data_IF_290128987219
#
_entry.id   IF_290128987219
#
_cell.length_a   1.000
_cell.length_b   1.000
_cell.length_c   1.000
_cell.angle_alpha   90.00
_cell.angle_beta   90.00
_cell.angle_gamma   90.00
#
_symmetry.space_group_name_H-M   'P 1'
#
loop_
_entity.id
_entity.type
_entity.pdbx_description
1 polymer ?
#
# COMPACT_ATOMS: atom_id res chain seq x y z
N UNK A 1 3.53 -7.03 -2.87
CA UNK A 1 5.36 -6.36 -3.46
C UNK A 1 5.06 -5.59 -4.63
N UNK A 2 4.86 -4.12 -4.10
CA UNK A 2 4.75 -3.16 -4.24
C UNK A 2 5.80 -1.85 -3.97
N UNK A 3 6.91 -2.25 -5.08
CA UNK A 3 7.86 -1.64 -4.81
C UNK A 3 7.35 -0.16 -6.27
N UNK A 4 7.21 0.98 -5.85
CA UNK A 4 6.77 2.35 -6.91
C UNK A 4 8.31 2.43 -7.31
N UNK A 5 8.33 1.82 -8.44
CA UNK A 5 9.53 2.21 -9.47
C UNK A 5 8.75 3.46 -10.57
N UNK A 6 9.58 4.79 -9.95
CA UNK A 6 9.58 5.81 -10.88
C UNK A 6 10.70 6.00 -11.81
N UNK A 7 10.80 4.84 -13.27
CA UNK A 7 10.97 5.57 -14.36
C UNK A 7 10.51 6.42 -15.09
N UNK A 8 11.09 7.34 -15.08
CA UNK A 8 10.33 9.02 -16.00
C UNK A 8 10.97 8.39 -17.55
N UNK A 9 10.26 8.57 -18.45
CA UNK A 9 10.35 8.45 -19.75
C UNK A 9 10.01 10.02 -19.96
N UNK A 10 11.36 10.82 -21.04
CA UNK A 10 11.29 11.68 -21.15
C UNK A 10 9.70 12.47 -22.08
N UNK A 11 9.37 13.70 -21.83
CA UNK A 11 8.36 13.97 -23.18
C UNK A 11 7.38 15.25 -22.85
N UNK A 12 7.73 16.41 -22.78
CA UNK A 12 7.28 17.57 -23.41
C UNK A 12 6.12 18.15 -22.30
N UNK A 13 6.04 19.34 -22.48
CA UNK A 13 5.58 20.58 -21.40
C UNK A 13 4.08 20.65 -21.96
N UNK A 14 3.09 21.11 -21.29
CA UNK A 14 2.20 21.88 -20.97
C UNK A 14 1.42 22.55 -20.31
N UNK A 15 1.46 23.85 -20.18
CA UNK A 15 1.25 24.92 -19.05
C UNK A 15 -0.01 25.31 -18.83
N UNK A 16 -0.52 24.97 -17.86
CA UNK A 16 -2.01 25.38 -16.61
C UNK A 16 -1.80 26.70 -16.30
N UNK A 17 -2.37 27.59 -16.54
CA UNK A 17 -2.40 29.13 -15.01
C UNK A 17 -3.43 28.70 -14.01
N UNK A 18 -3.75 28.73 -12.86
CA UNK A 18 -4.34 28.81 -11.93
C UNK A 18 -3.59 30.01 -10.99
N UNK A 19 -5.05 30.58 -11.04
CA UNK A 19 -5.06 32.02 -10.10
C UNK A 19 -4.29 32.15 -8.47
N UNK A 20 -3.58 33.27 -8.08
CA UNK A 20 -2.78 32.87 -6.73
C UNK A 20 -3.74 33.63 -5.73
N UNK A 21 -3.84 33.34 -4.55
CA UNK A 21 -4.20 33.62 -3.58
C UNK A 21 -3.31 34.31 -2.91
N UNK A 22 -3.43 35.19 -1.94
CA UNK A 22 -2.02 35.90 -1.43
C UNK A 22 -1.87 35.40 0.26
N UNK A 23 -1.19 34.40 0.52
CA UNK A 23 -0.77 34.00 1.62
C UNK A 23 0.16 35.29 1.87
N UNK A 24 0.38 35.46 3.59
CA UNK A 24 1.11 36.92 3.99
C UNK A 24 2.46 35.87 4.76
N UNK A 25 3.43 35.59 3.72
CA UNK A 25 4.58 34.55 4.33
C UNK A 25 5.54 34.90 4.86
N UNK A 26 5.71 35.01 5.90
CA UNK A 26 6.79 35.50 6.92
C UNK A 26 8.16 34.26 6.27
N UNK A 27 8.89 34.91 5.47
CA UNK A 27 9.53 34.25 5.06
C UNK A 27 11.16 34.70 5.59
N UNK A 28 11.28 33.65 6.78
CA UNK A 28 12.77 33.24 7.41
C UNK A 28 14.16 33.07 6.73
N UNK A 29 14.24 33.63 5.50
CA UNK A 29 14.94 33.39 4.48
C UNK A 29 16.19 32.96 5.15
N UNK A 30 16.65 31.37 5.20
CA UNK A 30 17.87 31.31 5.43
C UNK A 30 19.12 31.31 4.17
N UNK A 31 20.31 31.34 4.22
CA UNK A 31 21.09 31.83 3.49
C UNK A 31 21.70 30.87 2.83
N UNK A 32 21.21 30.18 1.10
CA UNK A 32 21.97 29.63 0.47
C UNK A 32 23.39 29.27 0.75
N UNK A 33 23.94 28.90 2.01
CA UNK A 33 25.77 28.42 1.60
C UNK A 33 25.44 27.40 0.79
N UNK A 34 25.93 27.72 -0.56
CA UNK A 34 27.03 25.87 -1.00
C UNK A 34 27.61 25.52 -0.36
N UNK A 35 27.56 24.43 0.87
CA UNK A 35 28.33 23.69 1.47
C UNK A 35 29.11 22.59 0.24
N UNK A 36 30.00 22.82 0.62
CA UNK A 36 30.84 21.62 -0.01
C UNK A 36 31.11 20.67 0.78
N UNK A 37 30.55 19.64 0.80
CA UNK A 37 30.97 18.55 1.65
C UNK A 37 32.76 17.77 1.73
N UNK A 38 33.28 17.67 2.81
CA UNK A 38 34.83 17.18 2.26
C UNK A 38 34.35 15.76 2.52
N UNK A 39 35.19 15.11 1.30
CA UNK A 39 35.08 13.75 1.30
C UNK A 39 36.44 13.38 2.55
N UNK A 40 35.70 12.99 3.91
CA UNK A 40 36.92 12.55 4.81
C UNK A 40 36.95 10.77 4.20
N UNK A 41 37.88 10.43 4.98
CA UNK A 41 37.79 8.60 4.96
C UNK A 41 36.68 8.24 5.60
N UNK A 42 35.43 7.19 5.82
CA UNK A 42 34.87 7.35 6.73
C UNK A 42 35.07 5.25 7.32
N UNK A 43 35.46 5.75 8.10
CA UNK A 43 34.72 4.24 9.17
C UNK A 43 33.55 4.83 10.20
N UNK A 44 32.00 4.70 9.69
CA UNK A 44 31.67 4.90 10.22
C UNK A 44 30.57 6.17 10.80
N UNK A 45 30.65 6.98 9.24
CA UNK A 45 29.70 7.55 8.80
C UNK A 45 28.31 7.69 8.14
N UNK A 46 27.15 8.52 8.87
CA UNK A 46 26.01 8.43 7.73
C UNK A 46 25.74 8.85 6.56
N UNK A 47 25.26 8.42 5.78
CA UNK A 47 25.37 9.21 4.52
C UNK A 47 24.87 10.52 4.15
N UNK A 48 24.97 11.17 3.88
CA UNK A 48 25.17 12.98 3.39
C UNK A 48 23.26 12.96 3.42
N UNK A 49 23.09 14.43 4.32
CA UNK A 49 22.24 14.84 4.90
C UNK A 49 21.71 16.20 4.91
N UNK A 50 20.37 16.71 4.81
CA UNK A 50 19.64 17.76 4.93
C UNK A 50 20.20 18.21 6.55
N UNK A 51 20.55 19.38 6.89
CA UNK A 51 21.15 19.92 8.62
C UNK A 51 19.67 19.47 9.27
N UNK A 52 19.31 19.00 10.51
CA UNK A 52 18.27 18.54 11.11
C UNK A 52 17.85 19.49 11.72
N UNK A 53 16.73 20.39 12.17
CA UNK A 53 16.09 21.05 13.55
C UNK A 53 16.34 20.17 14.29
N UNK A 54 16.85 20.80 15.68
CA UNK A 54 17.13 20.21 16.90
C UNK A 54 15.66 19.29 17.21
N UNK A 55 15.45 18.39 18.15
CA UNK A 55 14.14 17.20 18.14
C UNK A 55 13.50 17.12 17.08
N UNK A 56 13.12 18.07 16.30
CA UNK A 56 12.03 17.42 15.04
C UNK A 56 12.99 16.74 13.85
N UNK A 57 14.24 17.06 13.27
CA UNK A 57 14.59 17.22 12.02
C UNK A 57 14.60 17.57 11.17
N UNK A 58 14.02 17.23 10.18
CA UNK A 58 13.74 17.61 8.62
C UNK A 58 12.06 17.85 8.76
N UNK A 59 11.24 17.44 9.76
CA UNK A 59 9.76 17.01 9.51
C UNK A 59 9.12 18.47 8.98
N UNK A 60 9.39 19.60 10.05
CA UNK A 60 8.86 20.90 9.38
C UNK A 60 9.04 21.07 7.94
N UNK A 61 10.35 20.80 7.18
CA UNK A 61 10.90 21.09 6.11
C UNK A 61 9.59 19.95 4.86
N UNK A 62 9.33 18.68 5.31
CA UNK A 62 9.20 17.59 4.78
C UNK A 62 7.12 18.51 4.62
N UNK A 63 6.56 18.44 5.79
CA UNK A 63 5.35 18.91 6.16
C UNK A 63 4.43 20.24 5.11
N UNK A 64 5.74 20.99 4.81
CA UNK A 64 5.88 22.10 3.93
C UNK A 64 5.85 21.79 2.35
N UNK A 65 6.20 20.71 2.23
CA UNK A 65 6.45 20.36 0.83
C UNK A 65 6.06 19.21 0.75
N UNK A 66 5.15 18.62 1.02
CA UNK A 66 4.52 17.59 0.62
C UNK A 66 4.06 16.95 -0.81
N UNK A 67 4.11 16.32 -1.64
CA UNK A 67 4.07 14.59 -0.98
C UNK A 67 5.99 14.20 -0.42
N UNK A 68 6.01 13.95 0.57
CA UNK A 68 7.44 14.04 0.65
C UNK A 68 8.42 13.07 0.10
N UNK A 69 8.09 11.92 -0.69
CA UNK A 69 8.59 11.63 -1.60
C UNK A 69 9.33 12.11 -3.28
N UNK A 70 8.34 13.45 -3.83
CA UNK A 70 9.10 14.09 -4.33
C UNK A 70 9.76 15.45 -3.46
N UNK A 71 9.63 15.75 -2.61
CA UNK A 71 10.57 16.81 -1.25
C UNK A 71 11.77 15.87 -1.45
N UNK A 72 11.92 14.78 -1.38
CA UNK A 72 13.13 13.96 -0.80
C UNK A 72 14.02 13.99 -2.28
N UNK A 73 12.83 13.66 -3.74
CA UNK A 73 13.95 13.24 -4.71
C UNK A 73 14.62 14.54 -5.07
N UNK A 74 13.71 15.80 -4.86
CA UNK A 74 14.34 17.02 -5.42
C UNK A 74 15.40 17.81 -4.68
N UNK A 75 15.63 16.96 -3.15
CA UNK A 75 16.25 17.46 -2.50
C UNK A 75 17.61 16.61 -2.65
N UNK A 76 17.48 15.46 -3.15
CA UNK A 76 19.24 14.74 -3.42
C UNK A 76 19.33 14.97 -4.82
N UNK A 77 18.54 15.36 -5.59
CA UNK A 77 18.97 16.35 -6.97
C UNK A 77 19.91 17.22 -6.57
N UNK A 78 19.13 18.06 -5.70
CA UNK A 78 19.78 19.64 -5.40
C UNK A 78 21.16 19.04 -4.75
N UNK A 79 21.28 18.04 -4.02
CA UNK A 79 22.55 17.52 -3.07
C UNK A 79 23.20 16.92 -4.27
N UNK A 80 23.14 16.69 -5.71
CA UNK A 80 24.03 15.77 -5.90
C UNK A 80 24.38 14.47 -5.72
N UNK A 81 23.28 13.52 -5.26
CA UNK A 81 24.00 12.43 -3.80
C UNK A 81 23.04 11.31 -4.56
N UNK A 82 22.91 10.41 -4.77
CA UNK A 82 22.33 9.04 -4.99
C UNK A 82 21.66 7.89 -3.52
N UNK A 83 22.18 8.60 -2.79
CA UNK A 83 21.75 8.34 -1.15
C UNK A 83 22.39 9.20 0.21
N UNK A 84 21.22 9.30 0.20
CA UNK A 84 20.80 10.35 1.76
C UNK A 84 20.26 9.85 2.80
N UNK A 85 20.75 10.74 4.00
CA UNK A 85 20.21 10.52 5.27
C UNK A 85 19.25 11.73 5.55
N UNK A 86 17.63 11.45 5.33
CA UNK A 86 17.06 12.53 6.24
C UNK A 86 16.51 12.20 7.74
N UNK A 87 16.87 12.92 9.04
CA UNK A 87 15.90 12.52 10.06
C UNK A 87 14.95 13.07 10.33
N UNK A 88 14.15 12.58 10.77
CA UNK A 88 12.73 12.60 10.69
C UNK A 88 12.40 12.59 12.51
N UNK A 89 12.34 13.42 13.32
CA UNK A 89 12.35 13.56 14.81
C UNK A 89 13.74 12.83 15.37
N UNK A 90 13.70 11.21 15.86
CA UNK A 90 14.65 10.38 16.10
C UNK A 90 15.09 9.33 15.04
N UNK A 91 13.78 9.28 13.92
CA UNK A 91 13.93 8.28 13.01
C UNK A 91 14.76 8.60 11.76
N UNK A 92 16.01 8.19 11.25
CA UNK A 92 16.94 8.01 9.77
C UNK A 92 16.04 7.45 8.79
N UNK A 93 15.73 8.11 7.93
CA UNK A 93 14.96 7.51 6.77
C UNK A 93 16.05 8.08 5.43
N UNK A 94 16.78 6.81 5.20
CA UNK A 94 17.44 6.57 4.34
C UNK A 94 16.95 6.35 3.23
N UNK A 95 17.80 7.55 2.10
CA UNK A 95 16.58 7.48 0.47
C UNK A 95 17.99 6.63 -0.62
N UNK A 96 17.45 6.10 -1.47
CA UNK A 96 18.16 5.62 -2.63
C UNK A 96 17.84 5.95 -3.97
N UNK A 97 18.80 6.25 -5.07
CA UNK A 97 18.15 6.63 -6.30
C UNK A 97 18.98 5.88 -7.13
N UNK A 98 20.09 5.43 -7.19
CA UNK A 98 21.11 4.70 -7.98
C UNK A 98 20.81 3.31 -7.94
N UNK A 99 20.65 2.41 -8.92
CA UNK A 99 20.55 1.21 -9.13
C UNK A 99 20.91 0.25 -8.26
N UNK A 100 22.49 0.69 -8.77
CA UNK A 100 23.37 -0.09 -7.83
C UNK A 100 23.32 -0.35 -6.67
N UNK A 101 23.02 0.71 -5.55
CA UNK A 101 22.80 0.37 -4.16
C UNK A 101 21.82 -0.17 -3.76
N UNK A 102 20.90 0.34 -4.61
CA UNK A 102 19.40 -0.49 -4.54
C UNK A 102 19.60 -1.81 -4.42
N UNK A 103 20.51 -2.54 -5.18
CA UNK A 103 20.31 -4.01 -5.87
C UNK A 103 21.41 -4.26 -4.29
N UNK A 104 22.28 -3.26 -3.72
CA UNK A 104 22.89 -4.21 -2.57
C UNK A 104 21.90 -4.49 -1.39
N UNK A 105 21.11 -3.35 -0.83
CA UNK A 105 20.07 -2.82 -0.03
C UNK A 105 18.87 -4.33 0.18
N UNK A 106 18.28 -4.35 -1.41
CA UNK A 106 17.53 -5.74 -1.62
C UNK A 106 17.59 -6.51 -2.14
N UNK A 107 18.79 -7.17 -2.47
CA UNK A 107 18.75 -8.30 -3.01
C UNK A 107 20.51 -8.97 -2.19
N UNK A 108 21.55 -8.26 -2.02
CA UNK A 108 23.05 -8.92 -1.32
C UNK A 108 22.45 -8.59 0.43
N UNK A 109 21.76 -7.71 0.73
CA UNK A 109 21.67 -7.38 2.01
C UNK A 109 20.05 -7.26 2.62
N UNK A 110 19.35 -8.48 1.73
CA UNK A 110 17.62 -8.25 1.89
C UNK A 110 17.52 -8.73 3.21
N UNK A 111 18.61 -9.92 4.27
CA UNK A 111 17.90 -10.49 5.22
C UNK A 111 18.01 -9.29 6.42
N UNK A 112 19.16 -8.07 6.06
CA UNK A 112 19.42 -7.52 6.71
C UNK A 112 18.43 -5.86 6.78
N UNK A 113 17.62 -6.07 6.13
CA UNK A 113 16.70 -4.86 5.58
C UNK A 113 15.23 -5.39 5.46
N UNK A 114 15.25 -6.92 5.33
CA UNK A 114 13.58 -7.10 5.25
C UNK A 114 12.49 -7.00 6.05
N UNK A 115 12.44 -5.94 6.98
CA UNK A 115 11.59 -5.36 7.85
C UNK A 115 11.50 -4.50 7.51
N UNK A 116 9.64 -4.29 7.91
CA UNK A 116 9.40 -2.91 8.17
C UNK A 116 8.99 -1.92 8.60
N UNK A 117 8.84 -0.61 8.73
CA UNK A 117 9.08 0.57 9.92
C UNK A 117 7.77 0.02 10.28
N UNK A 118 7.81 -0.04 12.12
CA UNK A 118 6.03 0.25 12.66
C UNK A 118 5.78 1.57 12.06
N UNK A 119 4.83 1.57 12.16
CA UNK A 119 3.38 2.68 12.21
C UNK A 119 2.42 2.42 12.28
N UNK A 120 1.19 3.21 12.64
CA UNK A 120 -0.18 3.57 13.05
C UNK A 120 -0.89 2.90 12.37
N UNK A 121 -0.59 3.84 10.77
CA UNK A 121 -1.03 2.50 10.07
C UNK A 121 -1.21 1.10 9.77
N UNK A 122 0.51 0.71 9.50
CA UNK A 122 0.56 -0.99 9.16
C UNK A 122 -0.26 -1.61 10.57
N UNK A 123 -0.09 -1.10 11.57
CA UNK A 123 -0.56 -2.27 13.17
C UNK A 123 -1.69 -2.22 13.14
N UNK A 124 -2.59 -0.93 12.48
CA UNK A 124 -3.89 -1.05 12.13
C UNK A 124 -4.24 -2.27 11.12
N UNK A 125 -3.90 -2.08 9.76
CA UNK A 125 -4.59 -2.87 8.92
C UNK A 125 -3.71 -4.37 8.81
N UNK A 126 -2.83 -4.33 9.78
CA UNK A 126 -2.45 -5.77 9.64
C UNK A 126 -2.83 -6.67 11.24
N UNK A 127 -3.53 -6.03 11.84
CA UNK A 127 -4.59 -6.82 13.48
C UNK A 127 -3.04 -6.68 14.27
N UNK A 128 -2.47 -5.70 14.33
CA UNK A 128 -0.83 -5.80 15.23
C UNK A 128 0.05 -7.02 14.62
N UNK A 129 0.19 -6.62 13.60
CA UNK A 129 1.51 -7.40 13.00
C UNK A 129 1.42 -8.99 12.75
N UNK A 130 -0.17 -8.91 12.63
CA UNK A 130 0.07 -11.13 12.44
C UNK A 130 -0.30 -11.13 11.08
N UNK A 131 -0.49 -10.28 10.21
CA UNK A 131 -0.65 -10.45 8.57
C UNK A 131 0.85 -10.98 7.68
N UNK A 132 0.52 -11.81 6.77
CA UNK A 132 1.69 -11.74 5.44
C UNK A 132 2.65 -10.97 5.40
N UNK A 133 1.89 -9.81 5.10
CA UNK A 133 2.98 -8.57 4.97
C UNK A 133 3.60 -7.45 5.29
N UNK A 134 3.18 -7.08 6.41
CA UNK A 134 3.36 -5.94 7.09
C UNK A 134 4.49 -6.93 9.00
N UNK A 135 3.90 -8.24 9.17
CA UNK A 135 4.71 -9.26 9.83
C UNK A 135 5.92 -8.48 9.81
N UNK A 136 7.07 -8.37 11.20
CA UNK A 136 8.22 -8.56 11.23
C UNK A 136 8.89 -9.64 10.53
N UNK A 137 10.36 -9.22 10.07
CA UNK A 137 10.72 -10.64 9.55
C UNK A 137 11.45 -11.47 10.47
N UNK A 138 11.42 -13.01 10.42
CA UNK A 138 10.84 -13.44 11.75
C UNK A 138 10.48 -14.64 11.54
N UNK A 139 10.31 -16.07 12.01
CA UNK A 139 9.57 -17.01 11.71
C UNK A 139 8.30 -17.36 11.12
N UNK A 140 7.66 -15.99 11.76
CA UNK A 140 5.82 -16.20 11.95
C UNK A 140 5.92 -15.80 10.13
N UNK A 141 6.50 -14.92 9.99
CA UNK A 141 6.73 -14.15 8.78
C UNK A 141 7.25 -15.16 7.82
N UNK A 142 7.75 -16.06 8.15
CA UNK A 142 8.65 -17.19 6.81
C UNK A 142 7.37 -18.17 6.98
N UNK A 143 6.48 -18.35 8.03
CA UNK A 143 5.67 -19.41 7.58
C UNK A 143 4.77 -18.92 7.41
N UNK A 144 4.21 -18.06 7.20
CA UNK A 144 2.92 -17.09 6.24
C UNK A 144 3.65 -16.90 5.19
N UNK A 145 4.96 -16.48 4.96
CA UNK A 145 5.07 -16.47 3.45
C UNK A 145 5.28 -17.82 2.47
N UNK A 146 5.45 -18.74 3.56
CA UNK A 146 5.53 -20.04 2.66
C UNK A 146 4.27 -20.79 2.23
N UNK A 147 3.26 -20.58 2.76
CA UNK A 147 1.47 -20.59 3.28
C UNK A 147 1.49 -19.82 1.85
N UNK A 148 1.37 -18.43 1.74
CA UNK A 148 0.66 -18.10 0.70
C UNK A 148 1.74 -18.51 -0.75
N UNK A 149 2.73 -18.87 -0.61
CA UNK A 149 3.61 -18.93 -1.67
C UNK A 149 3.04 -20.59 -2.37
N UNK A 150 2.77 -21.44 -1.52
CA UNK A 150 2.66 -22.83 -1.99
C UNK A 150 1.01 -22.99 -1.69
N UNK A 151 0.25 -22.47 -1.43
CA UNK A 151 -1.20 -22.57 -0.90
C UNK A 151 -2.12 -21.37 -2.00
N UNK A 152 -1.33 -20.23 -1.86
CA UNK A 152 -2.55 -18.91 -2.57
C UNK A 152 -1.89 -18.79 -3.85
N UNK A 153 -0.29 -18.50 -4.36
CA UNK A 153 0.14 -17.96 -5.30
C UNK A 153 0.96 -18.76 -6.16
N UNK A 154 0.61 -20.12 -6.03
CA UNK A 154 0.75 -21.43 -6.63
C UNK A 154 0.30 -21.29 -8.21
N UNK A 155 0.89 -21.92 -9.31
CA UNK A 155 0.21 -22.32 -10.73
C UNK A 155 -0.68 -23.12 -10.76
N UNK A 156 -0.71 -24.58 -9.59
CA UNK A 156 -1.54 -25.73 -9.79
C UNK A 156 -2.81 -24.63 -9.29
N UNK A 157 -3.05 -23.77 -8.13
CA UNK A 157 -4.22 -22.83 -7.53
C UNK A 157 -4.68 -21.99 -8.91
N UNK A 158 -3.31 -21.05 -9.07
CA UNK A 158 -3.61 -20.63 -10.37
C UNK A 158 -4.67 -20.82 -11.54
N UNK A 159 -4.27 -21.99 -11.86
CA UNK A 159 -4.93 -22.80 -12.62
C UNK A 159 -6.54 -23.20 -12.20
N UNK A 160 -6.58 -23.58 -11.05
CA UNK A 160 -7.40 -23.94 -10.68
C UNK A 160 -8.55 -22.86 -10.68
N UNK A 161 -8.46 -21.75 -10.16
CA UNK A 161 -9.25 -20.63 -10.28
C UNK A 161 -9.18 -19.99 -11.60
N UNK A 162 -9.11 -20.66 -12.47
CA UNK A 162 -9.18 -19.62 -13.77
C UNK A 162 -10.48 -19.50 -14.19
N UNK A 163 -11.31 -20.08 -14.00
CA UNK A 163 -13.04 -20.00 -14.40
C UNK A 163 -13.54 -18.49 -13.34
N UNK A 164 -13.32 -18.82 -12.56
CA UNK A 164 -13.63 -17.08 -11.46
C UNK A 164 -12.67 -16.23 -11.71
N UNK A 165 -11.76 -16.16 -12.71
CA UNK A 165 -11.20 -14.94 -13.32
C UNK A 165 -11.81 -14.09 -14.60
N UNK A 166 -11.89 -15.39 -15.34
CA UNK A 166 -12.87 -15.39 -16.84
C UNK A 166 -13.98 -15.05 -16.71
N UNK A 167 -15.23 -15.58 -15.65
CA UNK A 167 -16.26 -14.75 -15.07
C UNK A 167 -16.49 -13.48 -14.65
N UNK A 168 -15.14 -13.20 -14.30
CA UNK A 168 -15.07 -11.42 -13.93
C UNK A 168 -14.43 -10.41 -15.23
N UNK A 169 -14.18 -11.08 -15.91
CA UNK A 169 -13.62 -10.38 -17.31
C UNK A 169 -14.71 -10.56 -18.16
N UNK A 170 -15.83 -11.57 -18.19
CA UNK A 170 -17.12 -11.34 -18.98
C UNK A 170 -18.03 -10.25 -18.21
N UNK A 171 -17.92 -10.52 -17.17
CA UNK A 171 -18.78 -9.42 -16.48
C UNK A 171 -18.21 -7.99 -16.17
N UNK A 172 -16.63 -7.60 -16.26
CA UNK A 172 -16.26 -6.12 -17.11
C UNK A 172 -16.83 -5.99 -18.40
N UNK A 173 -16.92 -7.07 -18.86
CA UNK A 173 -16.81 -6.59 -20.74
C UNK A 173 -18.47 -6.42 -20.69
N UNK A 174 -19.17 -7.08 -20.16
CA UNK A 174 -20.63 -6.70 -20.38
C UNK A 174 -20.55 -5.65 -19.63
N UNK A 175 -20.84 -4.70 -18.68
CA UNK A 175 -20.63 -3.76 -17.44
C UNK A 175 -20.16 -2.36 -19.11
N UNK A 176 -18.77 -2.22 -19.04
CA UNK A 176 -18.62 -1.64 -19.92
C UNK A 176 -19.67 -1.43 -21.02
N UNK A 177 -19.83 -2.43 -21.25
CA UNK A 177 -20.78 -2.62 -22.91
C UNK A 177 -22.15 -2.11 -22.29
N UNK A 178 -23.06 -2.29 -21.02
CA UNK A 178 -23.66 -1.64 -20.80
C UNK A 178 -23.97 -0.15 -20.45
N UNK A 179 -22.66 0.47 -19.70
CA UNK A 179 -22.47 1.55 -19.93
C UNK A 179 -21.85 2.57 -21.03
N UNK A 180 -21.62 2.01 -22.07
CA UNK A 180 -21.15 2.38 -23.66
C UNK A 180 -22.50 2.87 -24.36
N UNK A 181 -23.68 1.56 -24.16
CA UNK A 181 -24.51 2.00 -24.86
C UNK A 181 -25.97 2.57 -24.26
N UNK A 182 -25.75 2.60 -23.01
CA UNK A 182 -26.54 3.35 -22.10
C UNK A 182 -26.52 4.75 -21.56
N UNK A 183 -25.36 5.51 -22.04
CA UNK A 183 -24.81 6.65 -21.33
C UNK A 183 -24.40 7.13 -22.65
N UNK A 184 -24.54 8.79 -22.72
CA UNK A 184 -24.23 9.47 -23.94
C UNK A 184 -22.71 10.29 -23.50
N UNK A 185 -22.28 9.80 -22.29
CA UNK A 185 -20.71 10.35 -21.92
C UNK A 185 -20.24 9.41 -21.82
N UNK A 186 -18.64 9.25 -22.13
CA UNK A 186 -18.07 8.58 -22.03
C UNK A 186 -18.34 7.78 -20.41
N UNK A 187 -16.99 6.34 -20.85
CA UNK A 187 -16.32 5.35 -19.59
C UNK A 187 -15.53 5.89 -18.95
N UNK A 188 -15.59 6.10 -17.40
CA UNK A 188 -14.43 6.13 -16.61
C UNK A 188 -14.20 5.20 -16.15
N UNK A 189 -12.91 5.39 -16.92
CA UNK A 189 -12.09 3.82 -17.12
C UNK A 189 -11.45 3.88 -15.68
N UNK A 190 -11.31 4.82 -14.69
CA UNK A 190 -10.31 4.37 -13.23
C UNK A 190 -11.57 3.93 -12.45
N UNK A 191 -12.79 4.43 -12.42
CA UNK A 191 -14.00 3.84 -11.67
C UNK A 191 -14.20 2.50 -12.56
N UNK A 192 -14.01 1.80 -13.50
CA UNK A 192 -14.50 0.25 -13.82
C UNK A 192 -13.36 -0.63 -13.61
N UNK A 193 -12.05 0.00 -13.75
CA UNK A 193 -10.82 -0.57 -13.29
C UNK A 193 -10.62 -0.95 -11.56
N UNK A 194 -10.80 -0.06 -11.05
CA UNK A 194 -10.98 -0.22 -9.58
C UNK A 194 -11.35 -1.40 -9.46
N UNK A 195 -13.02 -1.39 -9.42
CA UNK A 195 -13.93 -2.51 -9.57
C UNK A 195 -13.57 -3.58 -10.02
N UNK A 196 -12.86 -3.46 -11.05
CA UNK A 196 -12.35 -5.11 -12.07
C UNK A 196 -11.67 -5.69 -11.13
N UNK A 197 -10.72 -5.17 -10.46
CA UNK A 197 -10.04 -5.32 -9.66
C UNK A 197 -9.65 -6.15 -8.37
N UNK A 198 -11.12 -5.16 -7.76
CA UNK A 198 -11.61 -5.40 -6.19
C UNK A 198 -12.42 -6.65 -6.62
N UNK A 199 -13.10 -6.58 -7.74
CA UNK A 199 -14.16 -7.96 -8.12
C UNK A 199 -13.44 -9.05 -8.22
N UNK A 200 -12.53 -9.15 -8.72
CA UNK A 200 -11.60 -10.82 -9.29
C UNK A 200 -10.87 -11.10 -8.05
N UNK A 201 -9.95 -9.87 -7.22
CA UNK A 201 -9.65 -10.56 -5.61
C UNK A 201 -11.13 -11.22 -4.99
N UNK A 202 -12.28 -10.18 -4.68
CA UNK A 202 -13.42 -10.66 -3.89
C UNK A 202 -13.71 -12.03 -4.45
N UNK A 203 -13.36 -12.33 -5.76
CA UNK A 203 -14.28 -13.78 -6.39
C UNK A 203 -13.06 -14.46 -6.04
N UNK A 204 -11.96 -14.56 -6.35
CA UNK A 204 -10.93 -15.66 -5.82
C UNK A 204 -11.13 -15.87 -4.26
N UNK A 205 -11.17 -14.90 -3.35
CA UNK A 205 -10.71 -14.74 -2.01
C UNK A 205 -12.27 -15.10 -1.23
N UNK A 206 -13.35 -14.92 -1.81
CA UNK A 206 -14.69 -15.36 -1.27
C UNK A 206 -15.62 -16.09 -2.02
N UNK A 207 -15.41 -16.45 -3.36
CA UNK A 207 -16.38 -17.18 -4.33
C UNK A 207 -16.76 -16.03 -4.36
N UNK A 208 -17.04 -15.17 -4.25
CA UNK A 208 -18.43 -14.57 -4.65
C UNK A 208 -18.11 -12.75 -5.03
N UNK A 209 -18.60 -12.10 -6.25
CA UNK A 209 -18.53 -10.41 -6.29
C UNK A 209 -18.85 -10.01 -5.27
N UNK A 210 -20.39 -9.96 -4.59
CA UNK A 210 -20.89 -8.64 -4.69
C UNK A 210 -20.96 -9.18 -2.58
N UNK A 211 -20.83 -7.94 -1.54
CA UNK A 211 -21.14 -8.58 -0.26
C UNK A 211 -22.89 -8.46 0.12
N UNK A 212 -23.70 -7.23 -0.94
CA UNK A 212 -25.12 -7.21 -1.09
C UNK A 212 -25.60 -7.60 -2.01
N UNK A 213 -26.70 -6.63 -2.17
CA UNK A 213 -27.43 -7.04 -3.67
C UNK A 213 -26.61 -6.61 -5.20
N UNK A 214 -27.10 -7.28 -5.92
CA UNK A 214 -25.72 -6.58 -7.36
C UNK A 214 -27.03 -5.56 -8.08
N UNK A 215 -26.31 -4.48 -8.53
CA UNK A 215 -27.11 -3.68 -9.26
C UNK A 215 -27.72 -4.20 -11.05
N UNK A 216 -28.49 -4.00 -11.67
CA UNK A 216 -29.21 -4.85 -13.06
C UNK A 216 -28.12 -4.30 -14.05
N UNK A 217 -27.17 -2.89 -13.98
CA UNK A 217 -26.34 -2.77 -15.00
C UNK A 217 -25.12 -3.68 -14.76
N UNK A 218 -25.14 -4.43 -13.56
CA UNK A 218 -23.69 -4.98 -13.62
C UNK A 218 -22.83 -4.32 -13.13
N UNK A 219 -22.59 -3.35 -12.73
CA UNK A 219 -21.63 -2.16 -11.78
C UNK A 219 -21.76 -2.61 -10.11
N UNK A 220 -20.70 -2.30 -9.54
CA UNK A 220 -20.77 -1.97 -7.71
C UNK A 220 -22.37 -1.58 -7.59
N UNK A 221 -22.22 -2.78 -6.70
CA UNK A 221 -23.33 -2.10 -5.47
C UNK A 221 -22.81 -1.13 -4.49
N UNK A 222 -23.66 -0.39 -3.89
CA UNK A 222 -23.15 0.53 -2.56
C UNK A 222 -21.94 -0.10 -1.60
N UNK A 223 -22.28 -1.31 -1.05
CA UNK A 223 -21.20 -2.08 -0.38
C UNK A 223 -19.70 -2.80 -1.09
N UNK A 224 -19.91 -2.36 -2.42
CA UNK A 224 -18.74 -2.76 -2.79
C UNK A 224 -17.94 -1.23 -3.24
N UNK A 225 -18.85 -0.17 -4.15
CA UNK A 225 -18.13 0.86 -3.71
C UNK A 225 -17.67 1.55 -2.06
N UNK A 226 -18.33 1.31 -0.93
CA UNK A 226 -18.03 1.65 0.21
C UNK A 226 -16.58 0.74 0.48
N UNK A 227 -16.23 -0.60 -0.10
CA UNK A 227 -15.44 -1.35 0.13
C UNK A 227 -14.44 -0.88 -0.78
N UNK A 228 -14.58 -0.61 -2.10
CA UNK A 228 -13.50 -0.34 -2.98
C UNK A 228 -12.81 1.22 -2.83
N UNK A 229 -13.52 2.10 -2.08
CA UNK A 229 -13.07 3.32 -1.45
C UNK A 229 -12.21 3.01 0.02
N UNK A 230 -12.76 1.92 0.92
CA UNK A 230 -12.11 1.77 2.21
C UNK A 230 -10.85 1.03 1.62
N UNK A 231 -11.06 0.38 0.56
CA UNK A 231 -9.39 -0.55 0.15
C UNK A 231 -8.29 0.49 -0.60
N UNK A 232 -8.85 1.08 -1.35
CA UNK A 232 -8.00 2.23 -2.15
C UNK A 232 -7.54 3.50 -0.82
N UNK A 233 -8.27 3.72 -0.04
CA UNK A 233 -7.56 4.72 1.06
C UNK A 233 -6.63 3.55 1.91
N UNK A 234 -7.23 2.78 2.56
CA UNK A 234 -5.94 1.98 3.20
C UNK A 234 -4.85 1.96 2.49
N UNK A 235 -5.03 1.50 1.50
CA UNK A 235 -3.79 1.58 0.24
C UNK A 235 -3.11 2.57 -0.03
N UNK A 236 -3.69 3.38 0.28
CA UNK A 236 -2.87 5.50 0.23
C UNK A 236 -2.87 5.21 1.39
N UNK A 237 -2.54 5.15 2.21
CA UNK A 237 -2.84 5.13 3.66
C UNK A 237 -1.06 4.85 4.01
N UNK A 238 -1.41 3.44 3.79
CA UNK A 238 -0.05 2.15 3.57
C UNK A 238 1.26 2.97 3.10
N UNK A 239 1.87 3.70 4.36
CA UNK A 239 3.52 3.89 4.46
C UNK A 239 3.03 5.35 4.07
N UNK A 240 2.33 5.52 4.01
CA UNK A 240 1.80 7.50 3.91
C UNK A 240 2.56 7.96 5.03
N UNK A 241 2.72 9.14 4.95
CA UNK A 241 3.47 10.06 6.55
C UNK A 241 2.32 10.30 7.14
N UNK A 242 2.69 10.15 7.78
CA UNK A 242 1.86 10.63 9.47
C UNK A 242 2.82 11.33 10.04
N UNK A 243 2.30 12.51 11.20
CA UNK A 243 3.42 13.38 12.02
C UNK A 243 3.81 12.34 13.47
N UNK A 244 2.62 11.66 13.66
CA UNK A 244 2.60 10.89 15.28
C UNK A 244 3.71 9.70 15.02
N UNK A 245 4.10 9.32 13.88
CA UNK A 245 4.88 7.93 13.50
C UNK A 245 5.97 8.23 13.42
N UNK A 246 7.16 9.59 13.87
CA UNK A 246 8.51 9.76 13.97
C UNK A 246 7.97 10.95 15.41
N UNK A 247 7.07 11.57 15.90
CA UNK A 247 6.70 12.92 17.10
C UNK A 247 5.88 11.66 17.89
N UNK A 248 5.92 10.73 18.67
CA UNK A 248 5.17 9.75 19.19
C UNK A 248 4.33 10.66 19.98
N UNK A 249 4.54 11.76 21.06
CA UNK A 249 3.52 12.40 21.88
C UNK A 249 3.02 13.32 21.23
N UNK A 250 2.58 13.72 20.12
CA UNK A 250 1.58 13.85 19.31
C UNK A 250 1.01 13.01 19.00
N UNK A 251 0.43 11.30 19.33
CA UNK A 251 0.20 10.54 18.97
C UNK A 251 -1.35 10.49 19.21
N UNK A 252 -2.52 10.65 18.93
CA UNK A 252 -4.28 11.10 19.12
C UNK A 252 -4.70 12.22 19.09
N UNK A 253 -3.71 13.42 18.81
CA UNK A 253 -3.56 14.52 18.59
C UNK A 253 -4.69 14.55 16.38
N UNK A 254 -3.87 13.32 15.93
CA UNK A 254 -4.84 13.54 14.58
C UNK A 254 -4.12 14.59 13.70
N UNK A 255 -3.52 15.51 13.98
CA UNK A 255 -2.81 16.69 13.19
C UNK A 255 -3.70 16.67 11.82
N UNK A 256 -3.51 15.69 10.91
CA UNK A 256 -3.73 15.54 9.75
C UNK A 256 -4.84 14.77 9.57
N UNK A 257 -5.78 13.83 10.45
CA UNK A 257 -6.94 13.32 9.79
C UNK A 257 -6.81 11.44 9.85
N UNK A 258 -5.40 11.44 9.82
CA UNK A 258 -4.91 10.11 9.45
C UNK A 258 -4.96 9.01 10.12
N UNK A 259 -5.19 8.83 11.55
CA UNK A 259 -5.53 7.69 12.21
C UNK A 259 -6.96 7.66 12.20
N UNK A 260 -7.98 8.78 12.60
CA UNK A 260 -9.08 8.42 12.08
C UNK A 260 -9.67 7.75 10.15
N UNK A 261 -9.09 8.31 9.40
CA UNK A 261 -9.43 7.75 8.16
C UNK A 261 -8.56 5.86 8.24
N UNK A 262 -7.46 6.27 8.44
CA UNK A 262 -7.18 4.51 8.70
C UNK A 262 -8.45 3.62 9.85
N UNK A 263 -8.57 4.08 10.64
CA UNK A 263 -9.51 3.65 11.64
C UNK A 263 -10.36 3.60 10.86
N UNK A 264 -11.42 4.37 10.25
CA UNK A 264 -12.52 4.40 9.03
C UNK A 264 -12.04 2.98 7.71
N UNK A 265 -11.29 3.28 7.68
CA UNK A 265 -10.97 2.37 6.45
C UNK A 265 -11.03 0.83 7.15
N UNK A 266 -9.96 0.56 7.85
CA UNK A 266 -10.19 -0.59 8.64
C UNK A 266 -11.59 -1.39 8.70
N UNK A 267 -12.02 -0.10 9.76
CA UNK A 267 -13.30 -0.45 10.27
C UNK A 267 -14.38 -1.67 8.74
N UNK A 268 -14.22 -0.23 8.13
CA UNK A 268 -15.04 -0.82 6.64
C UNK A 268 -15.33 -2.25 6.51
N UNK A 269 -13.84 -2.15 6.07
CA UNK A 269 -12.91 -3.50 5.35
C UNK A 269 -13.41 -4.62 6.14
N UNK A 270 -13.65 -4.52 7.51
CA UNK A 270 -13.34 -5.28 8.45
C UNK A 270 -14.90 -6.12 8.56
N UNK A 271 -15.51 -5.14 8.98
CA UNK A 271 -17.05 -5.42 8.77
C UNK A 271 -17.67 -6.05 7.50
N UNK A 272 -17.14 -5.83 6.42
CA UNK A 272 -17.99 -6.83 5.72
C UNK A 272 -17.00 -7.49 5.11
N UNK A 273 -15.44 -7.75 5.49
CA UNK A 273 -15.18 -9.34 5.44
C UNK A 273 -14.97 -10.22 6.70
N UNK A 274 -15.31 -10.11 7.72
CA UNK A 274 -15.94 -10.49 9.36
C UNK A 274 -17.16 -11.21 8.88
N UNK A 275 -18.46 -10.50 8.18
CA UNK A 275 -19.35 -10.98 7.90
C UNK A 275 -18.90 -12.68 7.01
N UNK A 276 -18.28 -12.22 6.07
CA UNK A 276 -18.27 -13.89 4.81
C UNK A 276 -17.03 -14.57 5.69
N UNK A 277 -16.35 -14.23 6.39
CA UNK A 277 -15.28 -15.07 7.12
C UNK A 277 -16.05 -16.19 8.68
N UNK A 278 -17.05 -15.66 8.79
CA UNK A 278 -17.98 -16.17 10.19
C UNK A 278 -18.85 -17.20 9.59
N UNK A 279 -19.48 -16.52 8.53
CA UNK A 279 -20.75 -17.19 7.79
C UNK A 279 -19.42 -18.80 6.96
N UNK A 280 -19.11 -18.51 6.55
CA UNK A 280 -18.07 -19.84 5.79
C UNK A 280 -17.43 -20.37 7.00
N UNK A 281 -16.96 -19.95 8.22
CA UNK A 281 -16.25 -20.74 9.24
C UNK A 281 -17.46 -21.91 10.10
N UNK A 282 -18.79 -20.82 9.97
CA UNK A 282 -19.83 -21.84 10.53
C UNK A 282 -20.34 -23.02 9.38
N UNK A 283 -20.04 -23.04 8.05
CA UNK A 283 -20.33 -23.86 7.30
C UNK A 283 -19.16 -25.14 7.07
N UNK A 284 -17.95 -24.93 6.87
CA UNK A 284 -17.10 -26.09 7.28
C UNK A 284 -17.15 -26.47 8.52
N UNK A 285 -17.34 -25.85 10.01
CA UNK A 285 -17.58 -26.73 11.41
C UNK A 285 -19.13 -27.35 11.46
N UNK A 286 -20.30 -26.66 10.67
CA UNK A 286 -21.75 -27.69 10.71
C UNK A 286 -21.29 -28.81 9.47
N UNK A 287 -20.40 -29.37 8.68
CA UNK A 287 -20.46 -29.89 7.80
C UNK A 287 -21.00 -29.74 6.27
N UNK A 288 -21.82 -28.41 6.00
CA UNK A 288 -22.75 -27.90 5.43
C UNK A 288 -21.99 -27.84 4.12
N UNK A 289 -20.51 -27.18 4.13
CA UNK A 289 -19.29 -27.13 3.61
C UNK A 289 -18.36 -28.33 3.44
N UNK A 290 -17.92 -28.40 2.17
CA UNK A 290 -17.05 -30.05 2.20
C UNK A 290 -15.78 -29.85 1.26
N UNK A 291 -15.99 -29.23 -0.09
CA UNK A 291 -15.61 -28.61 -0.70
C UNK A 291 -14.53 -27.46 -0.92
N UNK A 292 -13.37 -27.49 -1.38
CA UNK A 292 -12.53 -26.24 -1.74
C UNK A 292 -13.26 -25.28 -2.82
N UNK A 293 -13.65 -24.12 -3.04
CA UNK A 293 -13.85 -23.22 -4.06
C UNK A 293 -13.29 -22.22 -4.17
N UNK A 294 -12.24 -21.62 -2.88
CA UNK A 294 -12.17 -20.05 -2.97
C UNK A 294 -10.55 -19.88 -2.02
N UNK A 295 -10.12 -19.05 -2.16
CA UNK A 295 -8.75 -19.30 -1.09
C UNK A 295 -9.25 -19.24 0.33
N UNK A 296 -10.55 -19.17 0.73
CA UNK A 296 -10.79 -18.69 2.25
C UNK A 296 -11.39 -19.96 2.55
N UNK A 297 -11.36 -21.50 1.31
CA UNK A 297 -12.00 -22.41 2.16
C UNK A 297 -10.43 -22.84 2.29
N UNK A 298 -9.27 -22.46 1.37
CA UNK A 298 -8.06 -23.23 1.39
C UNK A 298 -7.35 -22.60 2.89
N UNK A 299 -7.66 -21.36 3.17
CA UNK A 299 -7.46 -20.44 4.42
C UNK A 299 -7.34 -21.74 5.80
N UNK A 300 -9.10 -21.47 5.27
CA UNK A 300 -9.97 -22.20 6.78
C UNK A 300 -9.40 -23.42 6.80
N UNK A 301 -9.30 -24.47 6.11
CA UNK A 301 -8.73 -25.81 5.97
C UNK A 301 -7.51 -26.06 6.32
N UNK A 302 -6.62 -25.33 6.23
CA UNK A 302 -5.12 -25.59 5.97
C UNK A 302 -4.72 -25.46 7.33
N UNK A 303 -4.29 -27.14 7.88
CA UNK A 303 -3.15 -28.15 8.76
C UNK A 303 -1.91 -27.68 8.79
N UNK A 304 -1.23 -26.88 10.21
CA UNK A 304 0.29 -26.57 10.46
C UNK A 304 0.38 -28.18 9.58
N UNK A 305 0.94 -28.49 8.64
CA UNK A 305 2.19 -29.23 8.07
C UNK A 305 1.67 -30.10 6.60
N UNK A 306 0.48 -30.16 6.25
CA UNK A 306 0.52 -30.65 4.82
C UNK A 306 0.65 -29.02 3.81
N UNK A 307 2.12 -29.18 2.31
CA UNK A 307 1.79 -28.85 1.76
C UNK A 307 0.91 -29.40 0.67
N UNK A 308 -0.36 -29.02 -0.16
CA UNK A 308 -1.50 -29.56 -0.59
C UNK A 308 -1.43 -29.15 -2.24
N UNK A 309 0.38 -28.52 -2.68
CA UNK A 309 0.28 -27.57 -3.92
C UNK A 309 1.82 -29.15 -4.26
N UNK A 310 1.82 -29.81 -3.78
CA UNK A 310 3.30 -30.85 -3.68
C UNK A 310 3.11 -31.57 -4.92
N UNK A 311 2.33 -31.85 -5.18
CA UNK A 311 1.99 -33.01 -6.56
C UNK A 311 1.46 -32.15 -8.06
#
# INVERSE_FOLDING_TARGET
MGIQYLSSCQGTRASIHLPRVPQRLVLLRRPKSKIAYPRSRIVGALPPGPVPWPVVGNLPEMVLNKPAFRWIHRMMEDMGTDITCVRLGSVHVIAITCPSIAREVLRKQDANFASRPFTFASGTFSGGYKDAVLSPFGDQWKKMRRVLTSEIVCPSRHRWLHDHRAHEADNLSRYVHTLATGSASGVDVRHVARHYCGNVIRRLVFGRRYFGEPRPDGGPGLMEEEHMDAVFTAVGLLFAFCVSDYLPWLGGLDLDGHEKMVKEANSTVNRLHDTVIDERWRQWKSGERRELDDFLDVLITHKDGHNICGD
#
